data_IF_767323620691
#
_entry.id   IF_767323620691
#
_cell.length_a   1.000
_cell.length_b   1.000
_cell.length_c   1.000
_cell.angle_alpha   90.00
_cell.angle_beta   90.00
_cell.angle_gamma   90.00
#
_symmetry.space_group_name_H-M   'P 1'
#
loop_
_entity.id
_entity.type
_entity.pdbx_description
1 polymer ?
#
# COMPACT_ATOMS: atom_id res chain seq x y z
N UNK A 1 45.73 -5.18 4.30
CA UNK A 1 44.56 -5.76 3.63
C UNK A 1 44.54 -6.84 5.24
N UNK A 2 44.83 -7.98 5.94
CA UNK A 2 44.04 -8.39 6.88
C UNK A 2 43.01 -7.15 7.83
N UNK A 3 43.78 -6.13 7.62
CA UNK A 3 42.65 -5.27 8.79
C UNK A 3 41.47 -5.07 8.35
N UNK A 4 41.12 -4.68 6.86
CA UNK A 4 39.98 -4.44 6.17
C UNK A 4 38.88 -5.02 6.32
N UNK A 5 39.56 -6.96 6.30
CA UNK A 5 39.01 -8.05 6.41
C UNK A 5 38.05 -8.48 7.75
N UNK A 6 39.33 -8.26 8.79
CA UNK A 6 38.73 -7.82 10.39
C UNK A 6 37.72 -6.88 10.08
N UNK A 7 37.31 -5.46 9.58
CA UNK A 7 36.67 -4.71 9.94
C UNK A 7 35.32 -5.00 9.21
N UNK A 8 35.40 -5.51 7.76
CA UNK A 8 34.44 -6.19 7.49
C UNK A 8 33.67 -7.28 8.66
N UNK A 9 34.13 -7.95 8.92
CA UNK A 9 33.71 -9.60 9.50
C UNK A 9 32.87 -8.33 11.05
N UNK A 10 32.85 -7.55 11.47
CA UNK A 10 32.72 -7.15 12.84
C UNK A 10 31.68 -5.91 12.47
N UNK A 11 31.80 -5.26 11.71
CA UNK A 11 31.08 -4.12 10.77
C UNK A 11 29.57 -4.90 10.58
N UNK A 12 28.41 -4.39 11.18
CA UNK A 12 27.20 -4.91 9.96
C UNK A 12 27.08 -4.20 8.84
N UNK A 13 26.61 -5.15 7.55
CA UNK A 13 26.73 -5.03 6.65
C UNK A 13 25.99 -3.76 5.52
N UNK A 14 24.94 -3.04 6.87
CA UNK A 14 24.02 -2.19 6.72
C UNK A 14 24.66 -1.17 8.37
N UNK A 15 24.56 -0.11 7.81
CA UNK A 15 24.75 0.94 9.37
C UNK A 15 23.16 0.50 9.81
N UNK A 16 23.12 -0.10 11.27
CA UNK A 16 21.87 -0.29 12.08
C UNK A 16 21.67 1.47 12.87
N UNK A 17 20.25 1.28 12.97
CA UNK A 17 20.11 2.95 13.70
C UNK A 17 19.80 3.81 13.08
N UNK A 18 19.87 4.41 11.91
CA UNK A 18 20.14 5.15 11.10
C UNK A 18 18.59 5.82 11.22
N UNK A 19 18.30 6.90 12.05
CA UNK A 19 16.46 7.80 11.43
C UNK A 19 16.68 8.43 10.90
N UNK A 20 16.12 7.89 9.97
CA UNK A 20 15.85 9.38 8.66
C UNK A 20 16.15 8.57 7.25
N UNK A 21 17.04 7.32 7.24
CA UNK A 21 17.56 6.48 6.15
C UNK A 21 16.94 6.67 5.02
N UNK A 22 15.24 6.57 5.17
CA UNK A 22 14.45 6.50 3.81
C UNK A 22 14.08 7.52 3.98
N UNK A 23 14.20 8.51 4.72
CA UNK A 23 13.56 10.32 4.05
C UNK A 23 13.73 10.57 3.00
N UNK A 24 13.09 11.17 2.06
CA UNK A 24 12.84 11.53 0.42
C UNK A 24 12.75 10.25 -0.39
N UNK A 25 12.87 9.23 0.00
CA UNK A 25 12.66 8.30 -0.69
C UNK A 25 11.21 7.98 -0.78
N UNK A 26 11.13 8.16 -2.91
CA UNK A 26 9.97 8.44 -3.68
C UNK A 26 8.80 7.03 -3.65
N UNK A 27 9.88 5.80 -3.59
CA UNK A 27 9.20 4.43 -3.82
C UNK A 27 9.82 3.50 -2.83
N UNK A 28 8.96 2.86 -1.62
CA UNK A 28 9.49 1.80 -0.66
C UNK A 28 8.69 0.50 -0.77
N UNK A 29 9.66 -0.37 -1.16
CA UNK A 29 9.47 -1.72 -1.00
C UNK A 29 8.88 -2.35 0.24
N UNK A 30 8.31 -1.99 0.99
CA UNK A 30 8.12 -2.27 2.68
C UNK A 30 8.21 -3.62 3.03
N UNK A 31 7.48 -4.48 1.87
CA UNK A 31 7.46 -5.91 2.47
C UNK A 31 9.11 -6.33 2.24
N UNK A 32 9.97 -5.77 0.84
CA UNK A 32 11.01 -6.10 1.05
C UNK A 32 12.22 -5.56 2.00
N UNK A 33 11.71 -5.09 2.40
CA UNK A 33 12.36 -4.00 3.67
C UNK A 33 12.30 -5.04 5.08
N UNK A 34 10.80 -5.50 5.23
CA UNK A 34 10.40 -6.17 6.43
C UNK A 34 11.06 -7.84 6.60
N UNK A 35 11.16 -8.35 4.75
CA UNK A 35 11.71 -9.62 4.57
C UNK A 35 13.06 -9.46 5.15
N UNK A 36 13.76 -8.68 5.23
CA UNK A 36 15.38 -8.67 6.00
C UNK A 36 15.57 -9.00 7.10
N UNK A 37 14.95 -7.95 8.02
CA UNK A 37 14.95 -7.94 9.59
C UNK A 37 14.07 -8.25 10.70
N UNK A 38 12.85 -7.89 9.93
CA UNK A 38 11.12 -8.27 10.75
C UNK A 38 10.35 -9.23 10.21
N UNK A 39 10.76 -10.34 9.86
CA UNK A 39 10.15 -11.81 9.51
C UNK A 39 8.21 -11.63 10.54
N UNK A 40 8.76 -11.66 11.99
CA UNK A 40 7.67 -11.40 12.47
C UNK A 40 6.34 -10.51 12.24
N UNK A 41 6.71 -9.44 12.09
CA UNK A 41 6.00 -7.98 11.57
C UNK A 41 5.43 -8.60 10.30
N UNK A 42 6.26 -8.90 9.14
CA UNK A 42 5.74 -9.51 7.91
C UNK A 42 4.35 -11.15 8.27
N UNK A 43 4.61 -11.84 9.19
CA UNK A 43 3.76 -12.71 9.59
C UNK A 43 2.83 -12.16 9.92
N UNK A 44 2.73 -11.15 10.64
CA UNK A 44 1.45 -10.13 11.23
C UNK A 44 0.45 -9.64 10.01
N UNK A 45 1.25 -8.94 9.04
CA UNK A 45 0.48 -8.72 7.67
C UNK A 45 -0.29 -9.99 7.31
N UNK A 46 0.73 -10.97 6.91
CA UNK A 46 0.23 -11.78 5.60
C UNK A 46 -0.79 -12.98 6.84
N UNK A 47 -1.03 -12.16 7.89
CA UNK A 47 -2.29 -13.02 8.82
C UNK A 47 -3.80 -11.98 8.55
N UNK A 48 -3.51 -10.95 8.12
CA UNK A 48 -4.46 -10.43 7.75
C UNK A 48 -5.04 -9.90 6.75
N UNK A 49 -3.80 -10.94 5.44
CA UNK A 49 -4.11 -11.07 4.20
C UNK A 49 -5.56 -12.14 3.74
N UNK A 50 -6.16 -12.10 2.87
CA UNK A 50 -6.81 -13.10 2.52
C UNK A 50 -6.00 -14.06 1.50
N UNK A 51 -6.68 -15.52 1.57
CA UNK A 51 -6.09 -16.30 0.75
C UNK A 51 -5.58 -15.77 -0.89
N UNK A 52 -6.49 -14.67 -1.38
CA UNK A 52 -6.74 -14.36 -2.57
C UNK A 52 -5.12 -13.25 -2.55
N UNK A 53 -5.82 -12.54 -1.82
CA UNK A 53 -4.49 -11.81 -1.62
C UNK A 53 -2.96 -11.85 -1.49
N UNK A 54 -3.25 -13.26 -0.93
CA UNK A 54 -1.68 -14.44 -1.00
C UNK A 54 -1.03 -14.82 -1.94
N UNK A 55 -2.16 -14.64 -3.49
CA UNK A 55 -1.80 -14.88 -4.47
C UNK A 55 -1.15 -13.95 -5.35
N UNK A 56 -2.00 -12.77 -4.87
CA UNK A 56 -1.57 -11.61 -5.40
C UNK A 56 0.31 -11.36 -4.88
N UNK A 57 0.30 -11.19 -3.80
CA UNK A 57 1.59 -11.22 -2.89
C UNK A 57 2.94 -12.39 -3.60
N UNK A 58 2.34 -13.13 -4.19
CA UNK A 58 3.54 -14.41 -4.70
C UNK A 58 3.88 -14.30 -6.59
N UNK A 59 2.91 -12.74 -6.80
CA UNK A 59 2.77 -12.47 -8.28
C UNK A 59 3.70 -11.08 -7.94
N UNK A 60 4.16 -10.73 -7.34
CA UNK A 60 4.27 -9.23 -7.45
C UNK A 60 6.22 -9.01 -7.99
N UNK A 61 6.78 -10.10 -7.23
CA UNK A 61 8.17 -10.36 -7.45
C UNK A 61 8.90 -12.05 -6.52
N UNK A 62 10.17 -11.85 -6.82
CA UNK A 62 10.59 -12.86 -6.34
C UNK A 62 11.48 -13.38 -4.68
N UNK A 63 11.27 -11.91 -4.31
CA UNK A 63 11.63 -11.57 -2.99
C UNK A 63 9.76 -11.37 -1.98
N UNK A 64 9.13 -11.18 -2.58
CA UNK A 64 7.75 -11.07 -1.63
C UNK A 64 7.50 -12.95 -1.83
N UNK A 65 7.68 -13.19 -2.67
CA UNK A 65 7.67 -14.64 -3.15
C UNK A 65 7.96 -15.46 -2.08
N UNK A 66 9.49 -15.53 -1.73
CA UNK A 66 10.57 -15.72 -0.21
C UNK A 66 9.81 -15.45 0.69
N UNK A 67 9.38 -14.57 0.68
CA UNK A 67 8.85 -13.53 2.22
C UNK A 67 7.77 -14.43 2.29
N UNK A 68 6.87 -14.61 1.85
CA UNK A 68 5.65 -15.79 1.90
C UNK A 68 6.29 -17.23 2.75
N UNK A 69 6.91 -17.81 1.71
CA UNK A 69 7.70 -18.74 1.57
C UNK A 69 8.20 -19.28 3.46
N UNK A 70 8.88 -18.31 4.11
CA UNK A 70 9.64 -18.40 4.70
C UNK A 70 8.48 -18.03 6.06
N UNK A 71 6.96 -17.89 5.75
CA UNK A 71 5.88 -18.13 6.80
C UNK A 71 5.26 -19.14 6.56
N UNK A 72 5.64 -20.11 7.26
CA UNK A 72 4.43 -21.44 7.35
C UNK A 72 3.10 -21.18 7.04
N UNK A 73 2.50 -20.63 8.12
CA UNK A 73 0.96 -20.22 7.93
C UNK A 73 0.82 -19.56 7.15
N UNK A 74 1.20 -18.28 6.85
CA UNK A 74 0.92 -17.69 5.15
C UNK A 74 0.90 -18.55 3.61
N UNK A 75 1.84 -19.42 4.20
CA UNK A 75 2.61 -20.49 3.23
C UNK A 75 1.21 -21.63 2.92
N UNK A 76 0.52 -22.13 4.32
CA UNK A 76 -0.52 -23.04 4.38
C UNK A 76 -1.44 -22.64 3.26
N UNK A 77 -1.59 -21.99 4.17
CA UNK A 77 -3.24 -21.09 3.59
C UNK A 77 -3.13 -20.65 2.31
N UNK A 78 -2.12 -20.22 1.56
CA UNK A 78 -1.82 -19.87 -0.12
C UNK A 78 -2.40 -21.18 -0.39
N UNK A 79 -1.52 -22.37 -0.39
CA UNK A 79 -1.54 -23.71 -0.77
C UNK A 79 -2.26 -24.05 -0.77
N UNK A 80 -3.74 -23.81 0.47
CA UNK A 80 -4.83 -24.70 0.38
C UNK A 80 -5.65 -23.74 -0.88
N UNK A 81 -5.54 -22.75 -0.70
CA UNK A 81 -6.06 -21.73 -1.86
C UNK A 81 -5.86 -21.80 -3.43
N UNK A 82 -4.85 -21.87 -3.57
CA UNK A 82 -3.97 -22.67 -4.62
C UNK A 82 -4.83 -24.16 -4.93
N UNK A 83 -4.95 -24.83 -4.17
CA UNK A 83 -5.03 -26.22 -4.53
C UNK A 83 -6.94 -25.84 -4.06
N UNK A 84 -7.34 -25.84 -4.20
CA UNK A 84 -9.31 -25.74 -4.27
C UNK A 84 -9.47 -25.04 -5.02
N UNK A 85 -8.64 -23.85 -5.91
CA UNK A 85 -9.01 -23.07 -7.01
C UNK A 85 -8.68 -23.91 -8.16
N UNK A 86 -7.41 -24.84 -8.24
CA UNK A 86 -7.13 -25.72 -9.48
C UNK A 86 -8.32 -27.20 -9.40
N UNK A 87 -8.94 -27.61 -8.33
CA UNK A 87 -10.02 -28.41 -8.25
C UNK A 87 -11.25 -27.92 -8.95
N UNK A 88 -11.39 -26.76 -8.39
CA UNK A 88 -12.72 -26.34 -8.82
C UNK A 88 -12.83 -25.89 -10.59
N UNK A 89 -11.86 -25.61 -10.99
CA UNK A 89 -11.58 -25.50 -12.77
C UNK A 89 -11.85 -26.68 -13.25
N UNK A 90 -11.25 -28.00 -12.71
CA UNK A 90 -10.97 -28.91 -12.79
C UNK A 90 -12.68 -29.62 -12.72
N UNK A 91 -13.41 -29.45 -11.89
CA UNK A 91 -14.57 -29.99 -12.03
C UNK A 91 -15.43 -29.39 -12.87
N UNK A 92 -15.48 -27.73 -13.25
CA UNK A 92 -15.99 -26.76 -13.91
C UNK A 92 -15.47 -27.33 -15.17
N UNK A 93 -14.48 -27.76 -15.46
CA UNK A 93 -14.32 -28.40 -17.08
C UNK A 93 -15.12 -29.88 -17.14
N UNK A 94 -15.63 -30.76 -16.36
CA UNK A 94 -15.94 -31.77 -16.42
C UNK A 94 -17.46 -31.36 -16.56
N UNK A 95 -18.17 -31.05 -16.17
CA UNK A 95 -19.51 -30.43 -16.50
C UNK A 95 -19.81 -30.35 -18.41
N UNK A 96 -19.05 -30.54 -18.93
CA UNK A 96 -19.81 -30.93 -20.37
C UNK A 96 -19.26 -32.34 -21.03
N UNK A 97 -19.93 -33.02 -20.36
CA UNK A 97 -20.26 -34.40 -20.95
C UNK A 97 -20.45 -34.55 -22.23
N UNK A 98 -20.51 -35.49 -22.99
CA UNK A 98 -20.56 -35.25 -24.67
C UNK A 98 -19.98 -34.73 -25.69
N UNK A 99 -18.37 -34.86 -26.14
CA UNK A 99 -18.56 -34.78 -27.57
C UNK A 99 -17.32 -35.68 -27.59
N UNK A 100 -17.34 -36.81 -28.06
CA UNK A 100 -16.86 -37.32 -28.96
C UNK A 100 -15.36 -37.83 -28.64
N UNK A 101 -15.07 -39.22 -28.25
CA UNK A 101 -14.14 -39.93 -28.53
C UNK A 101 -12.57 -40.43 -27.97
N UNK A 102 -12.29 -41.04 -27.32
CA UNK A 102 -11.10 -41.54 -27.38
C UNK A 102 -10.04 -41.67 -28.93
N UNK A 103 -8.57 -41.29 -28.75
CA UNK A 103 -7.66 -42.04 -28.98
C UNK A 103 -6.62 -41.57 -28.91
N UNK A 104 -5.39 -41.71 -28.23
CA UNK A 104 -3.57 -42.13 -28.42
C UNK A 104 -2.72 -41.21 -28.64
N UNK A 105 -2.08 -40.58 -28.17
CA UNK A 105 -0.29 -40.07 -28.43
C UNK A 105 -0.24 -40.35 -30.23
N UNK A 106 0.72 -39.17 -30.64
CA UNK A 106 1.34 -39.52 -31.83
C UNK A 106 1.20 -37.78 -32.30
N UNK A 107 2.72 -37.22 -32.96
CA UNK A 107 2.67 -35.88 -33.14
C UNK A 107 3.09 -36.23 -35.01
N UNK A 108 1.92 -36.09 -35.97
CA UNK A 108 3.02 -36.19 -36.97
C UNK A 108 2.07 -34.44 -37.91
N UNK A 109 3.08 -34.26 -38.93
CA UNK A 109 2.76 -32.89 -39.65
C UNK A 109 1.73 -33.16 -40.93
N UNK A 110 1.58 -32.12 -41.42
CA UNK A 110 1.26 -31.64 -42.62
C UNK A 110 0.17 -32.36 -43.77
N UNK A 111 -1.32 -32.41 -44.05
CA UNK A 111 -1.14 -31.07 -45.89
C UNK A 111 -2.32 -30.90 -45.99
N UNK A 112 -2.18 -30.05 -46.96
CA UNK A 112 -3.40 -29.25 -48.07
C UNK A 112 -4.49 -30.58 -48.48
N UNK A 113 -5.86 -30.11 -48.75
CA UNK A 113 -6.26 -28.95 -49.43
C UNK A 113 -7.91 -29.41 -49.05
N UNK A 114 -8.77 -28.26 -49.02
CA UNK A 114 -9.86 -27.56 -50.24
C UNK A 114 -10.71 -26.87 -49.81
N UNK A 115 -10.47 -25.66 -50.60
CA UNK A 115 -11.70 -24.48 -50.67
C UNK A 115 -13.48 -24.84 -50.11
N UNK A 116 -13.72 -24.15 -49.33
CA UNK A 116 -14.65 -23.34 -50.00
C UNK A 116 -15.15 -22.06 -48.64
N UNK A 117 -15.37 -20.95 -49.02
CA UNK A 117 -16.17 -19.86 -48.41
C UNK A 117 -15.37 -18.87 -47.28
N UNK A 118 -15.37 -17.77 -48.05
CA UNK A 118 -15.46 -16.39 -47.56
C UNK A 118 -15.36 -15.53 -46.51
N UNK A 119 -14.23 -14.94 -46.71
CA UNK A 119 -13.36 -13.68 -46.00
C UNK A 119 -14.48 -13.10 -45.66
N UNK A 120 -14.51 -12.37 -44.24
CA UNK A 120 -15.82 -11.70 -43.77
C UNK A 120 -14.64 -11.61 -42.48
N UNK A 121 -14.09 -9.83 -42.78
CA UNK A 121 -14.05 -9.08 -41.51
C UNK A 121 -14.84 -8.90 -40.06
N UNK A 122 -13.78 -8.79 -39.13
CA UNK A 122 -14.52 -8.14 -37.78
C UNK A 122 -16.09 -7.92 -37.72
N UNK A 123 -16.25 -8.69 -36.08
CA UNK A 123 -16.64 -7.92 -35.50
C UNK A 123 -16.73 -8.13 -33.63
N UNK A 124 -15.71 -7.66 -32.79
CA UNK A 124 -15.96 -7.72 -31.10
C UNK A 124 -17.40 -7.22 -31.24
N UNK A 125 -18.23 -7.30 -30.42
CA UNK A 125 -19.72 -7.40 -30.06
C UNK A 125 -19.99 -7.48 -28.14
N UNK A 126 -18.94 -6.37 -27.77
CA UNK A 126 -19.20 -6.20 -26.04
C UNK A 126 -20.95 -6.05 -26.19
N UNK A 127 -21.12 -6.80 -25.26
CA UNK A 127 -22.83 -6.84 -24.90
C UNK A 127 -23.03 -5.35 -23.76
N UNK A 128 -23.61 -4.56 -24.54
CA UNK A 128 -24.03 -2.97 -24.09
C UNK A 128 -25.11 -3.81 -22.85
N UNK A 129 -25.11 -3.18 -21.42
CA UNK A 129 -26.52 -3.27 -20.61
C UNK A 129 -26.44 -1.73 -20.27
N UNK A 130 -27.45 -1.55 -20.56
CA UNK A 130 -28.57 -0.17 -20.41
C UNK A 130 -29.61 -0.95 -19.94
N UNK A 131 -29.60 -0.14 -18.41
CA UNK A 131 -30.12 0.90 -17.58
C UNK A 131 -30.22 1.40 -16.76
N UNK A 132 -29.78 2.66 -15.69
CA UNK A 132 -30.86 3.33 -15.26
C UNK A 132 -29.71 4.79 -14.59
N UNK A 133 -30.05 6.32 -14.82
CA UNK A 133 -29.41 6.95 -15.04
C UNK A 133 -29.74 7.43 -13.24
N UNK A 134 -28.33 7.21 -12.70
CA UNK A 134 -28.29 7.99 -11.91
C UNK A 134 -28.17 9.47 -12.07
N UNK A 135 -28.55 11.05 -11.13
CA UNK A 135 -28.40 12.15 -11.17
C UNK A 135 -27.11 12.57 -11.56
N UNK A 136 -26.97 13.57 -12.51
CA UNK A 136 -25.87 14.32 -12.75
C UNK A 136 -25.03 14.46 -11.46
N UNK A 137 -23.80 13.79 -10.94
CA UNK A 137 -22.95 14.49 -9.66
C UNK A 137 -22.53 16.03 -10.46
N UNK A 138 -23.04 16.96 -9.49
CA UNK A 138 -22.58 18.09 -9.52
C UNK A 138 -20.52 18.39 -9.29
N UNK A 139 -20.37 18.23 -10.28
CA UNK A 139 -18.64 18.46 -10.39
C UNK A 139 -18.80 19.09 -9.04
N UNK A 140 -17.86 18.50 -8.00
CA UNK A 140 -16.46 18.92 -7.36
C UNK A 140 -15.71 20.31 -8.05
N UNK A 141 -15.59 21.68 -8.22
CA UNK A 141 -15.07 22.17 -9.03
C UNK A 141 -13.82 21.94 -8.69
N UNK A 142 -13.02 21.34 -7.94
CA UNK A 142 -11.55 21.05 -7.84
C UNK A 142 -11.15 19.82 -8.43
N UNK A 143 -10.60 20.01 -9.66
CA UNK A 143 -9.81 18.89 -10.38
C UNK A 143 -8.58 19.11 -9.03
N UNK A 144 -7.84 18.02 -8.61
CA UNK A 144 -7.04 17.48 -7.87
C UNK A 144 -6.06 17.19 -8.86
N UNK A 145 -5.14 18.16 -9.39
CA UNK A 145 -4.25 17.99 -10.52
C UNK A 145 -3.38 16.74 -9.69
N UNK A 146 -2.70 15.62 -10.85
CA UNK A 146 -1.57 14.89 -10.73
C UNK A 146 -0.22 15.73 -10.23
N UNK A 147 -0.03 15.46 -8.46
CA UNK A 147 0.80 15.81 -7.54
C UNK A 147 0.30 16.82 -6.30
N UNK A 148 -1.20 16.92 -6.21
CA UNK A 148 -1.64 17.67 -5.31
C UNK A 148 -1.31 16.81 -4.16
N UNK A 149 -0.51 17.39 -2.67
CA UNK A 149 -0.68 16.77 -1.60
C UNK A 149 -1.80 16.68 -1.01
N UNK A 150 -2.42 15.84 -0.26
CA UNK A 150 -3.82 15.91 0.44
C UNK A 150 -3.50 16.03 1.75
N UNK A 151 -3.80 16.23 3.34
CA UNK A 151 -4.19 16.25 4.58
C UNK A 151 -5.49 16.53 4.88
N UNK A 152 -5.45 15.85 6.33
CA UNK A 152 -6.88 15.89 6.86
C UNK A 152 -7.21 17.43 7.73
N UNK A 153 -8.01 18.10 7.48
CA UNK A 153 -8.85 19.26 7.92
C UNK A 153 -8.60 19.38 8.99
N UNK A 154 -8.42 20.13 10.10
CA UNK A 154 -8.48 19.80 11.74
C UNK A 154 -9.83 20.07 11.82
N UNK A 155 -10.53 21.24 11.37
CA UNK A 155 -12.30 21.60 11.53
C UNK A 155 -13.34 20.31 11.43
N UNK A 156 -12.98 19.85 9.90
CA UNK A 156 -13.92 18.72 10.05
C UNK A 156 -13.52 17.29 9.32
N UNK A 157 -11.95 16.82 9.53
CA UNK A 157 -11.46 15.80 9.31
C UNK A 157 -11.36 15.36 7.79
N UNK A 158 -11.97 16.08 6.68
CA UNK A 158 -12.32 16.09 5.20
C UNK A 158 -10.64 16.50 4.55
N UNK A 159 -10.92 16.15 3.29
CA UNK A 159 -9.19 16.03 2.74
C UNK A 159 -9.45 17.80 2.47
N UNK A 160 -8.37 18.26 2.83
CA UNK A 160 -7.48 19.46 2.08
C UNK A 160 -6.47 19.62 1.31
N UNK A 161 -6.42 20.47 0.46
CA UNK A 161 -5.11 20.43 -0.50
C UNK A 161 -4.08 21.34 -0.17
N UNK A 162 -2.75 20.92 0.26
CA UNK A 162 -1.25 21.51 0.58
C UNK A 162 -1.15 22.54 -0.86
N UNK A 163 -0.94 23.78 -0.45
CA UNK A 163 -0.50 24.59 -1.01
C UNK A 163 1.37 24.00 -1.30
N UNK A 164 2.04 24.06 -2.26
CA UNK A 164 3.22 23.52 -2.90
C UNK A 164 3.96 25.08 -2.48
N UNK A 165 5.15 24.72 -1.40
CA UNK A 165 6.27 25.46 -1.40
C UNK A 165 5.10 26.73 -0.13
N UNK A 166 4.02 26.46 0.48
CA UNK A 166 3.69 27.40 1.11
C UNK A 166 3.44 27.20 2.95
N UNK A 167 3.55 25.71 3.45
CA UNK A 167 3.02 25.36 4.74
C UNK A 167 1.75 25.80 4.85
N UNK A 168 0.99 25.26 4.09
CA UNK A 168 -0.28 25.91 3.76
C UNK A 168 -1.04 24.38 3.23
N UNK A 169 -2.97 24.67 3.78
CA UNK A 169 -3.79 24.12 3.21
C UNK A 169 -4.81 24.25 3.55
N UNK A 170 -6.06 23.81 2.66
CA UNK A 170 -6.96 24.45 2.46
C UNK A 170 -7.92 23.45 2.12
N UNK A 171 -9.26 23.09 2.97
CA UNK A 171 -10.20 22.07 3.08
C UNK A 171 -10.99 22.35 1.50
N UNK A 172 -11.42 20.96 1.07
CA UNK A 172 -11.88 21.21 -0.24
C UNK A 172 -13.12 20.93 0.16
N UNK A 173 -13.81 20.68 0.65
CA UNK A 173 -15.05 20.60 1.53
C UNK A 173 -15.68 22.44 1.49
N UNK A 174 -16.72 23.01 0.71
CA UNK A 174 -17.05 24.31 0.55
C UNK A 174 -17.76 24.80 1.83
N UNK A 175 -18.00 23.69 2.60
CA UNK A 175 -18.96 24.17 4.05
C UNK A 175 -18.03 24.50 4.87
N UNK A 176 -16.44 24.06 5.09
CA UNK A 176 -15.52 23.96 5.69
C UNK A 176 -14.59 24.82 5.41
N UNK A 177 -14.40 25.12 4.36
CA UNK A 177 -12.86 26.34 3.44
C UNK A 177 -11.71 26.32 4.32
N UNK A 178 -11.67 25.51 5.41
CA UNK A 178 -10.87 25.97 6.49
C UNK A 178 -9.33 25.88 5.76
N UNK A 179 -8.61 27.34 6.12
CA UNK A 179 -7.18 27.48 5.60
C UNK A 179 -5.93 27.30 6.54
N UNK A 180 -5.19 26.61 6.72
CA UNK A 180 -4.30 26.22 7.50
C UNK A 180 -3.06 26.18 7.86
N UNK A 181 -2.20 25.89 8.60
CA UNK A 181 -0.64 25.65 8.47
C UNK A 181 -0.41 24.45 8.56
N UNK A 182 0.11 23.92 7.48
CA UNK A 182 0.20 22.24 7.90
C UNK A 182 1.57 22.21 8.31
N UNK A 183 2.46 22.97 9.22
CA UNK A 183 3.19 22.60 10.64
C UNK A 183 2.49 22.82 11.77
N UNK A 184 1.36 23.53 12.17
CA UNK A 184 1.15 23.45 13.41
C UNK A 184 -0.50 23.08 13.61
N UNK A 185 -0.93 23.01 12.38
CA UNK A 185 -2.96 22.68 12.05
C UNK A 185 -3.68 24.19 12.60
N UNK A 186 -3.13 25.00 13.48
CA UNK A 186 -3.76 26.48 13.36
C UNK A 186 -4.31 27.54 12.09
N UNK A 187 -4.94 28.34 12.11
CA UNK A 187 -5.37 29.47 11.30
C UNK A 187 -4.24 29.94 10.62
N UNK A 188 -3.78 29.44 9.23
CA UNK A 188 -2.51 29.89 8.38
C UNK A 188 -2.03 31.70 8.85
N UNK A 189 -0.49 31.69 8.71
CA UNK A 189 -0.34 32.77 9.65
C UNK A 189 1.05 33.25 8.78
N UNK A 190 1.18 33.41 7.95
CA UNK A 190 2.11 33.46 7.23
C UNK A 190 2.51 35.29 7.17
N UNK A 191 3.30 36.01 7.72
CA UNK A 191 4.56 35.51 7.52
C UNK A 191 5.38 35.15 9.19
N UNK A 192 4.36 34.84 10.12
CA UNK A 192 4.54 34.56 11.60
C UNK A 192 5.36 33.36 11.65
N UNK A 193 6.34 32.88 12.53
CA UNK A 193 6.70 31.58 12.59
C UNK A 193 5.59 31.04 13.42
N UNK A 194 5.24 29.51 13.10
CA UNK A 194 4.29 28.97 14.13
C UNK A 194 4.40 29.00 15.51
N UNK A 195 3.83 29.31 16.50
CA UNK A 195 3.48 28.93 18.20
C UNK A 195 3.77 27.66 18.45
N UNK A 196 5.11 27.15 19.11
CA UNK A 196 5.36 25.90 19.34
C UNK A 196 4.26 25.67 20.48
N UNK A 197 4.18 24.41 20.17
CA UNK A 197 2.50 23.55 21.26
C UNK A 197 3.07 23.28 22.06
N UNK A 198 4.51 23.15 22.59
CA UNK A 198 4.90 22.55 23.79
C UNK A 198 5.79 24.31 24.36
N UNK A 199 4.84 25.02 25.64
CA UNK A 199 6.18 26.00 25.51
C UNK A 199 7.14 25.14 26.30
N UNK A 200 8.94 25.50 26.24
CA UNK A 200 9.66 24.78 26.65
C UNK A 200 9.52 25.49 28.37
N UNK A 201 8.95 24.06 29.30
CA UNK A 201 9.15 24.20 30.43
C UNK A 201 10.26 24.63 30.92
N UNK A 202 9.14 25.89 31.48
CA UNK A 202 10.38 27.11 32.35
C UNK A 202 10.67 26.39 33.41
N UNK A 203 12.37 26.50 33.27
CA UNK A 203 13.17 25.97 33.94
C UNK A 203 12.54 25.91 35.97
N UNK A 204 11.90 26.84 36.05
CA UNK A 204 10.92 26.52 37.32
C UNK A 204 10.18 25.32 37.76
N UNK A 205 9.93 24.23 36.60
CA UNK A 205 9.49 23.01 37.21
C UNK A 205 10.37 21.90 37.19
N UNK A 206 11.13 22.18 37.86
CA UNK A 206 11.80 20.94 38.11
C UNK A 206 11.36 20.37 39.44
N UNK A 207 11.40 18.70 39.50
CA UNK A 207 11.13 18.29 40.81
C UNK A 207 12.20 18.73 41.25
N UNK A 208 11.26 18.55 42.99
CA UNK A 208 12.45 18.86 44.20
C UNK A 208 12.76 20.46 44.54
N UNK A 209 12.23 21.12 43.76
CA UNK A 209 12.22 22.86 44.21
C UNK A 209 11.63 22.84 45.79
N UNK A 210 11.98 24.03 46.34
CA UNK A 210 11.14 23.85 48.44
C UNK A 210 9.68 23.88 48.34
N UNK A 211 9.51 24.72 47.19
CA UNK A 211 7.28 24.61 47.38
C UNK A 211 7.37 22.96 46.72
N UNK A 212 7.77 22.37 45.92
CA UNK A 212 7.39 20.80 45.64
C UNK A 212 7.62 20.20 46.46
N UNK A 213 8.95 20.21 47.37
CA UNK A 213 9.01 19.68 48.83
C UNK A 213 7.82 20.07 49.99
N UNK A 214 7.48 21.07 49.90
CA UNK A 214 6.42 21.55 50.74
C UNK A 214 4.88 21.13 50.91
N UNK A 215 4.24 20.65 49.51
CA UNK A 215 3.47 20.23 49.31
C UNK A 215 3.32 18.74 49.09
N UNK A 216 4.57 18.27 49.13
CA UNK A 216 4.63 16.66 49.55
C UNK A 216 4.54 16.35 50.82
N UNK A 217 5.01 17.22 51.79
CA UNK A 217 5.14 17.15 53.31
C UNK A 217 3.49 17.23 54.27
N UNK A 218 2.38 17.56 53.16
CA UNK A 218 1.03 17.42 52.99
C UNK A 218 -0.18 16.32 52.88
N UNK A 219 0.83 15.32 52.33
CA UNK A 219 0.23 13.91 52.02
C UNK A 219 0.65 13.43 53.38
#
# INVERSE_FOLDING_TARGET
QRFKKIIQSFSPSEPSRLIGRNVGVRKLDIVQKLSQNFSQILGSVFHHLDPSDLDSVCQVNSVWKKALYNDKKAYDRYKMFREATRSALQEKGHGKENCGEKLLSGPLAQNLTTSKGHLTCMQTQAQKIESKPQPAVLEPSFSLRSGDQLRRCPHCQGSAVVQPNQDRAICIDVKCGYDFCTQCFAAFHHPKRCKPLCRASSVAAVAGTRKSKKNLKRL
#
